data_IF_301165558722
#
_entry.id   IF_301165558722
#
_cell.length_a   1.000
_cell.length_b   1.000
_cell.length_c   1.000
_cell.angle_alpha   90.00
_cell.angle_beta   90.00
_cell.angle_gamma   90.00
#
_symmetry.space_group_name_H-M   'P 1'
#
loop_
_entity.id
_entity.type
_entity.pdbx_description
1 polymer ?
#
# COMPACT_ATOMS: atom_id res chain seq x y z
N UNK A 1 6.40 28.31 -11.11
CA UNK A 1 5.30 27.72 -10.17
C UNK A 1 4.99 26.89 -11.49
N UNK A 2 5.44 25.67 -11.51
CA UNK A 2 4.61 24.74 -12.52
C UNK A 2 4.81 23.75 -11.70
N UNK A 3 3.33 23.32 -11.00
CA UNK A 3 3.14 22.31 -10.55
C UNK A 3 2.78 20.72 -11.24
N UNK A 4 4.26 20.54 -11.16
CA UNK A 4 4.42 18.51 -11.64
C UNK A 4 4.82 18.26 -9.93
N UNK A 5 3.63 18.29 -8.82
CA UNK A 5 4.40 17.46 -8.12
C UNK A 5 5.24 15.98 -8.26
N UNK A 6 6.07 16.44 -7.43
CA UNK A 6 7.43 14.96 -8.09
C UNK A 6 6.24 13.46 -8.16
N UNK A 7 7.38 12.63 -8.68
CA UNK A 7 6.74 11.08 -8.82
C UNK A 7 6.55 10.57 -7.38
N UNK A 8 7.11 11.34 -6.35
CA UNK A 8 6.79 10.70 -4.78
C UNK A 8 5.37 11.77 -4.44
N UNK A 9 4.79 12.75 -4.40
CA UNK A 9 3.55 13.16 -4.57
C UNK A 9 2.55 12.64 -4.70
N UNK A 10 2.55 12.12 -5.73
CA UNK A 10 1.52 11.03 -6.89
C UNK A 10 1.52 10.00 -5.94
N UNK A 11 2.63 9.28 -5.74
CA UNK A 11 2.52 8.19 -5.25
C UNK A 11 2.25 7.76 -3.59
N UNK A 12 2.25 9.50 -2.61
CA UNK A 12 1.77 9.73 -1.88
C UNK A 12 0.70 9.93 -1.42
N UNK A 13 -0.15 10.48 -2.67
CA UNK A 13 -1.56 10.57 -3.10
C UNK A 13 -2.18 8.90 -3.12
N UNK A 14 -1.63 8.42 -3.64
CA UNK A 14 -2.44 6.57 -4.40
C UNK A 14 -2.24 6.24 -2.47
N UNK A 15 -1.18 6.18 -1.80
CA UNK A 15 -1.00 5.85 -0.35
C UNK A 15 -2.26 6.11 0.19
N UNK A 16 -2.21 7.88 0.60
CA UNK A 16 -3.59 8.01 0.89
C UNK A 16 -4.56 7.52 1.32
N UNK A 17 -5.17 7.01 -0.51
CA UNK A 17 -6.15 6.63 -0.95
C UNK A 17 -6.76 5.32 -0.45
N UNK A 18 -5.11 4.49 -0.38
CA UNK A 18 -4.93 3.14 0.24
C UNK A 18 -5.78 2.72 1.37
N UNK A 19 -5.07 3.93 2.40
CA UNK A 19 -5.00 3.85 3.54
C UNK A 19 -6.49 4.36 4.22
N UNK A 20 -7.25 5.48 3.12
CA UNK A 20 -9.03 4.97 3.64
C UNK A 20 -9.46 4.08 2.84
N UNK A 21 -9.43 3.12 1.88
CA UNK A 21 -9.85 2.00 1.53
C UNK A 21 -9.44 0.88 2.85
N UNK A 22 -8.46 1.04 3.30
CA UNK A 22 -7.81 -0.23 4.36
C UNK A 22 -8.82 0.10 5.55
N UNK A 23 -9.17 1.73 6.15
CA UNK A 23 -10.54 1.78 7.08
C UNK A 23 -11.86 1.27 6.74
N UNK A 24 -12.13 1.97 5.17
CA UNK A 24 -13.25 1.32 4.62
C UNK A 24 -13.38 -0.13 4.63
N UNK A 25 -12.50 -1.40 4.79
CA UNK A 25 -12.75 -2.61 4.65
C UNK A 25 -12.21 -3.38 3.76
N UNK A 26 -11.70 -2.35 2.80
CA UNK A 26 -11.57 -2.16 1.18
C UNK A 26 -10.25 -2.94 1.15
N UNK A 27 -9.35 -4.13 1.40
CA UNK A 27 -7.99 -4.37 1.72
C UNK A 27 -8.26 -4.62 0.35
N UNK A 28 -8.67 -5.58 -0.84
CA UNK A 28 -8.09 -5.37 -2.29
C UNK A 28 -8.23 -4.28 -2.67
N UNK A 29 -8.95 -2.70 -2.80
CA UNK A 29 -8.66 -2.14 -3.64
C UNK A 29 -7.43 -1.04 -3.00
N UNK A 30 -7.38 -0.97 -1.60
CA UNK A 30 -6.34 -0.49 -0.65
C UNK A 30 -4.86 -1.40 -1.30
N UNK A 31 -4.76 -2.51 -2.00
CA UNK A 31 -3.51 -3.37 -2.32
C UNK A 31 -3.55 -2.46 -4.21
N UNK A 32 -4.36 -2.36 -4.66
CA UNK A 32 -4.04 -2.02 -6.08
C UNK A 32 -3.72 -0.39 -5.98
N UNK A 33 -4.02 0.55 -4.57
CA UNK A 33 -3.59 1.82 -4.47
C UNK A 33 -2.61 1.57 -3.77
N UNK A 34 -1.86 1.02 -3.15
CA UNK A 34 0.00 0.79 -3.05
C UNK A 34 0.60 0.24 -4.07
N UNK A 35 -0.15 -0.65 -4.57
CA UNK A 35 0.55 -1.40 -6.16
C UNK A 35 1.27 -0.20 -7.51
N UNK A 36 -0.06 0.94 -7.50
CA UNK A 36 0.03 1.88 -8.56
C UNK A 36 1.18 3.16 -7.96
N UNK A 37 0.90 3.15 -6.25
CA UNK A 37 1.98 4.17 -5.68
C UNK A 37 3.29 3.75 -5.60
N UNK A 38 3.54 2.10 -5.43
CA UNK A 38 5.12 1.92 -5.66
C UNK A 38 5.51 2.03 -7.40
N UNK A 39 4.40 1.81 -8.54
CA UNK A 39 4.97 1.67 -9.91
C UNK A 39 5.32 3.41 -10.03
N UNK A 40 5.07 4.45 -9.58
CA UNK A 40 4.82 5.98 -9.62
C UNK A 40 6.43 6.13 -8.92
N UNK A 41 6.64 5.41 -7.77
CA UNK A 41 7.49 6.00 -6.85
C UNK A 41 8.85 5.58 -7.42
N UNK A 42 9.75 6.66 -7.68
CA UNK A 42 11.13 6.24 -8.36
C UNK A 42 11.81 5.24 -7.55
N UNK A 43 12.55 4.36 -7.54
CA UNK A 43 13.67 3.45 -7.18
C UNK A 43 14.58 4.00 -6.20
N UNK A 44 14.70 5.17 -6.10
CA UNK A 44 16.36 5.90 -5.73
C UNK A 44 15.36 6.43 -4.57
N UNK A 45 14.12 6.37 -4.27
CA UNK A 45 13.60 6.64 -2.90
C UNK A 45 13.01 5.17 -2.48
N UNK A 46 13.98 4.45 -2.28
CA UNK A 46 13.30 3.57 -0.87
C UNK A 46 12.57 3.63 -0.11
N UNK A 47 12.82 4.69 0.79
CA UNK A 47 12.18 5.09 1.80
C UNK A 47 10.50 5.10 1.73
N UNK A 48 10.64 5.61 1.04
CA UNK A 48 9.25 5.79 0.89
C UNK A 48 8.53 4.32 0.03
N UNK A 49 9.19 3.74 -1.13
CA UNK A 49 8.92 2.45 -1.37
C UNK A 49 8.88 1.38 -0.44
N UNK A 50 9.53 1.46 0.70
CA UNK A 50 9.32 0.13 1.99
C UNK A 50 8.42 0.62 2.71
N UNK A 51 7.87 1.82 3.05
CA UNK A 51 6.35 2.09 3.75
C UNK A 51 5.09 1.57 2.37
N UNK A 52 5.29 2.12 1.33
CA UNK A 52 4.18 1.33 0.54
C UNK A 52 3.74 -0.07 0.30
N UNK A 53 5.10 -1.21 0.24
CA UNK A 53 5.84 -2.43 0.49
C UNK A 53 4.89 -3.08 1.83
N UNK A 54 4.98 -2.02 3.06
CA UNK A 54 4.38 -2.36 4.57
C UNK A 54 2.95 -2.30 4.29
N UNK A 55 2.59 -0.91 4.02
CA UNK A 55 0.90 -0.86 3.65
C UNK A 55 0.35 -1.86 2.80
N UNK A 56 1.01 -2.16 1.72
CA UNK A 56 0.22 -3.70 0.85
C UNK A 56 0.90 -4.68 1.47
N UNK A 57 1.82 -5.33 2.58
CA UNK A 57 1.87 -6.26 3.40
C UNK A 57 0.69 -6.34 4.36
N UNK A 58 0.30 -5.05 4.46
CA UNK A 58 -0.34 -5.38 6.31
C UNK A 58 -2.08 -5.42 5.91
N UNK A 59 -2.19 -4.55 4.27
CA UNK A 59 -3.75 -5.08 3.51
C UNK A 59 -3.83 -6.15 2.94
N UNK A 60 -2.77 -7.39 2.69
CA UNK A 60 -2.89 -8.51 2.16
C UNK A 60 -2.71 -9.35 3.69
N UNK A 61 -2.72 -9.06 5.02
CA UNK A 61 -2.63 -10.10 5.85
C UNK A 61 -4.00 -9.87 6.57
N UNK A 62 -4.63 -8.52 6.62
CA UNK A 62 -5.89 -8.14 7.01
C UNK A 62 -6.65 -8.50 5.86
N UNK A 63 -6.47 -8.44 4.74
CA UNK A 63 -7.63 -9.27 3.89
C UNK A 63 -7.90 -11.07 3.92
N UNK A 64 -9.33 -11.56 5.03
CA UNK A 64 -9.39 -12.53 5.14
C UNK A 64 -9.43 -13.51 3.64
N UNK A 65 -9.47 -13.08 2.55
CA UNK A 65 -10.02 -13.83 1.90
C UNK A 65 -8.34 -13.98 0.58
N UNK A 66 -7.53 -13.90 1.11
CA UNK A 66 -5.98 -13.88 -0.14
C UNK A 66 -5.31 -14.57 0.42
N UNK A 67 -5.63 -16.51 0.44
CA UNK A 67 -4.64 -16.99 0.54
C UNK A 67 -3.93 -17.34 -0.51
N UNK A 68 -3.07 -17.13 -0.25
CA UNK A 68 -1.62 -17.34 -1.13
C UNK A 68 -0.78 -18.17 0.15
N UNK A 69 -1.19 -19.44 -0.05
CA UNK A 69 -0.13 -20.87 0.54
C UNK A 69 0.27 -20.50 1.93
N UNK A 70 -0.57 -21.09 3.48
CA UNK A 70 -0.29 -21.87 4.02
C UNK A 70 1.65 -22.24 4.63
N UNK A 71 1.44 -21.23 4.92
CA UNK A 71 2.58 -21.03 6.28
C UNK A 71 2.89 -19.10 6.71
N UNK A 72 2.13 -19.58 8.20
CA UNK A 72 2.53 -19.14 9.31
C UNK A 72 1.73 -18.01 9.78
N UNK A 73 0.92 -17.78 10.75
CA UNK A 73 0.81 -17.24 12.28
C UNK A 73 0.83 -15.68 12.11
N UNK A 74 -0.35 -14.91 11.53
CA UNK A 74 -0.54 -13.65 11.87
C UNK A 74 -1.96 -13.52 12.79
N UNK A 75 -2.17 -14.23 13.83
CA UNK A 75 -2.82 -13.54 15.16
C UNK A 75 -1.97 -12.38 15.79
N UNK A 76 -2.25 -11.25 15.04
CA UNK A 76 -2.63 -9.90 16.79
C UNK A 76 -3.33 -9.36 15.79
N UNK A 77 -4.56 -9.14 16.46
CA UNK A 77 -5.71 -8.08 16.71
C UNK A 77 -5.64 -8.29 18.78
N UNK A 78 -4.57 -7.31 19.09
CA UNK A 78 -4.44 -6.63 20.46
C UNK A 78 -6.07 -5.83 20.47
#
# INVERSE_FOLDING_TARGET
>A
DRAQGSPLDRAQGAKNKGNKYFKAGKYEQAIQCYTDAIGLCPTENQTDLSTFYQNRAACIQMCPCVNINNTGLYCTQG
#
